data_IF_504681037409
#
_entry.id   IF_504681037409
#
_cell.length_a   1.000
_cell.length_b   1.000
_cell.length_c   1.000
_cell.angle_alpha   90.00
_cell.angle_beta   90.00
_cell.angle_gamma   90.00
#
_symmetry.space_group_name_H-M   'P 1'
#
loop_
_entity.id
_entity.type
_entity.pdbx_description
1 polymer ?
#
# COMPACT_ATOMS: atom_id res chain seq x y z
N UNK A 1 5.35 2.39 -1.28
CA UNK A 1 6.41 2.50 -2.49
C UNK A 1 5.44 3.42 -3.51
N UNK A 2 6.82 3.76 -4.43
CA UNK A 2 6.68 5.10 -5.23
C UNK A 2 6.03 5.15 -6.59
N UNK A 3 4.76 5.71 -6.86
CA UNK A 3 4.71 6.28 -8.21
C UNK A 3 5.14 7.72 -8.15
N UNK A 4 6.52 7.81 -8.89
CA UNK A 4 7.02 9.42 -8.73
C UNK A 4 5.44 10.38 -9.48
N UNK A 5 5.48 11.41 -8.58
CA UNK A 5 4.04 12.58 -8.78
C UNK A 5 4.49 12.87 -9.76
N UNK A 6 6.10 13.30 -10.32
CA UNK A 6 6.55 13.91 -11.37
C UNK A 6 7.38 13.20 -12.41
N UNK A 7 6.52 12.15 -12.78
CA UNK A 7 7.10 11.61 -13.69
C UNK A 7 6.50 12.12 -15.22
N UNK A 8 6.68 12.46 -16.21
CA UNK A 8 6.33 12.76 -17.70
C UNK A 8 5.66 11.48 -17.81
N UNK A 9 4.34 12.16 -18.90
CA UNK A 9 3.31 11.23 -18.66
C UNK A 9 4.33 10.28 -19.56
N UNK A 10 4.40 8.90 -18.99
CA UNK A 10 5.04 7.54 -19.98
C UNK A 10 4.28 7.07 -21.20
N UNK A 11 4.48 8.10 -22.49
CA UNK A 11 3.24 7.53 -23.51
C UNK A 11 3.75 5.91 -23.87
N UNK A 12 1.94 5.22 -23.82
CA UNK A 12 2.12 4.32 -23.81
C UNK A 12 2.55 3.22 -25.44
N UNK A 13 3.77 2.38 -24.79
CA UNK A 13 4.66 1.78 -25.94
C UNK A 13 6.36 2.29 -25.76
N UNK A 14 6.32 3.24 -25.37
CA UNK A 14 7.42 4.13 -25.49
C UNK A 14 8.42 3.45 -24.50
N UNK A 15 10.30 3.73 -24.95
CA UNK A 15 10.99 3.02 -23.65
C UNK A 15 10.87 4.41 -22.51
N UNK A 16 10.99 3.79 -21.59
CA UNK A 16 11.33 4.41 -20.42
C UNK A 16 11.99 4.21 -19.05
N UNK A 17 12.15 5.21 -17.84
CA UNK A 17 12.80 4.71 -16.95
C UNK A 17 12.45 5.08 -15.45
N UNK A 18 12.10 4.59 -14.62
CA UNK A 18 11.12 4.94 -13.90
C UNK A 18 12.10 4.80 -12.13
N UNK A 19 12.08 5.51 -11.49
CA UNK A 19 13.08 5.18 -10.79
C UNK A 19 12.88 5.68 -9.21
N UNK A 20 12.39 4.33 -8.57
CA UNK A 20 12.14 4.83 -7.40
C UNK A 20 13.14 4.65 -6.71
N UNK A 21 12.39 4.54 -5.41
CA UNK A 21 13.37 5.14 -3.54
C UNK A 21 14.16 3.46 -3.89
N UNK A 22 13.78 2.73 -4.20
CA UNK A 22 14.26 0.99 -3.85
C UNK A 22 14.86 0.86 -5.13
N UNK A 23 14.43 0.92 -6.31
CA UNK A 23 14.44 0.55 -7.81
C UNK A 23 14.98 1.25 -9.12
N UNK A 24 15.11 1.06 -10.29
CA UNK A 24 15.21 1.32 -11.23
C UNK A 24 13.96 0.38 -12.35
N UNK A 25 13.39 0.90 -12.71
CA UNK A 25 12.43 0.24 -13.48
C UNK A 25 12.23 0.49 -15.15
N UNK A 26 12.79 -0.19 -15.83
CA UNK A 26 13.25 0.33 -17.14
C UNK A 26 11.99 -0.42 -18.19
N UNK A 27 11.76 0.46 -18.54
CA UNK A 27 10.04 -0.21 -19.43
C UNK A 27 10.53 -0.05 -20.86
N UNK A 28 10.20 -1.38 -21.79
CA UNK A 28 10.57 -0.76 -22.76
C UNK A 28 9.72 -1.97 -23.76
N UNK A 29 8.95 -2.16 -24.72
CA UNK A 29 8.12 -2.68 -25.44
C UNK A 29 6.86 -2.88 -24.31
N UNK A 30 6.22 -3.99 -24.87
CA UNK A 30 5.29 -4.53 -23.79
C UNK A 30 6.30 -4.99 -21.99
N UNK A 31 7.10 -4.77 -22.32
CA UNK A 31 7.63 -5.51 -20.71
C UNK A 31 8.36 -4.39 -19.70
N UNK A 32 8.14 -4.68 -18.92
CA UNK A 32 9.04 -3.99 -17.26
C UNK A 32 9.91 -4.66 -16.77
N UNK A 33 11.37 -4.19 -16.55
CA UNK A 33 12.31 -4.37 -15.79
C UNK A 33 12.59 -4.08 -14.90
N UNK A 34 12.83 -4.56 -13.50
CA UNK A 34 12.79 -4.04 -11.86
C UNK A 34 13.75 -4.55 -11.34
N UNK A 35 15.03 -3.51 -11.38
CA UNK A 35 16.07 -3.83 -10.97
C UNK A 35 16.42 -2.85 -9.30
N UNK A 36 16.63 -3.67 -8.37
CA UNK A 36 16.79 -3.45 -6.93
C UNK A 36 17.95 -2.63 -6.77
N UNK A 37 17.87 -1.45 -6.55
CA UNK A 37 19.18 -0.10 -6.06
C UNK A 37 19.97 -1.17 -4.89
N UNK A 38 21.50 -0.96 -4.78
CA UNK A 38 22.32 -1.18 -4.30
C UNK A 38 22.47 -0.24 -2.79
N UNK A 39 21.40 -0.69 -1.97
CA UNK A 39 20.90 0.77 -0.94
C UNK A 39 20.94 -0.04 0.71
N UNK A 40 21.05 0.59 1.51
CA UNK A 40 20.55 -0.04 2.84
C UNK A 40 20.09 1.20 3.36
N UNK A 41 18.75 0.87 3.72
CA UNK A 41 17.48 1.82 3.99
C UNK A 41 17.09 1.19 6.12
N UNK A 42 17.87 0.82 6.57
CA UNK A 42 17.94 0.33 8.04
C UNK A 42 16.33 -0.99 8.04
N UNK A 43 15.41 -0.53 7.05
CA UNK A 43 14.53 -1.52 7.43
C UNK A 43 14.52 -2.50 6.08
N UNK A 44 15.71 -2.05 4.75
CA UNK A 44 15.48 -3.02 3.68
C UNK A 44 17.15 -2.53 3.49
N UNK A 45 17.97 -3.87 3.14
CA UNK A 45 19.04 -4.47 2.92
C UNK A 45 19.16 -4.86 1.81
N UNK A 46 19.68 -3.98 0.78
CA UNK A 46 19.92 -4.42 -0.15
C UNK A 46 21.33 -4.49 -1.12
N UNK A 47 22.03 -4.31 -0.38
CA UNK A 47 23.56 -3.97 -0.62
C UNK A 47 24.39 -5.53 -1.52
N UNK A 48 23.72 -6.84 -0.43
CA UNK A 48 24.73 -7.72 -1.24
C UNK A 48 24.02 -8.36 -2.59
N UNK A 49 24.22 -9.11 -3.82
CA UNK A 49 23.64 -9.74 -4.89
C UNK A 49 23.01 -10.79 -4.31
N UNK A 50 23.11 -11.35 -3.13
CA UNK A 50 22.01 -12.18 -2.57
C UNK A 50 20.91 -12.41 -1.84
N UNK A 51 20.55 -10.70 -1.37
CA UNK A 51 20.11 -10.18 -0.66
C UNK A 51 18.93 -9.66 -1.91
N UNK A 52 19.63 -8.86 -2.82
CA UNK A 52 18.68 -8.41 -3.78
C UNK A 52 18.02 -9.72 -4.58
N UNK A 53 18.38 -10.97 -4.52
CA UNK A 53 17.68 -12.22 -5.06
C UNK A 53 17.02 -12.85 -4.19
N UNK A 54 16.75 -12.77 -3.26
CA UNK A 54 15.82 -13.13 -2.40
C UNK A 54 14.46 -12.30 -2.38
N UNK A 55 14.83 -10.50 -2.39
CA UNK A 55 13.65 -9.73 -2.16
C UNK A 55 13.48 -9.64 -3.79
N UNK A 56 14.19 -9.60 -5.03
CA UNK A 56 13.67 -10.29 -6.19
C UNK A 56 12.17 -11.29 -6.27
N UNK A 57 12.50 -12.55 -5.80
CA UNK A 57 11.86 -14.15 -5.82
C UNK A 57 10.98 -13.61 -4.98
N UNK A 58 10.95 -13.01 -3.58
CA UNK A 58 9.54 -12.99 -2.92
C UNK A 58 8.55 -11.69 -3.57
N UNK A 59 8.84 -10.87 -4.36
CA UNK A 59 8.56 -9.66 -5.28
C UNK A 59 7.30 -10.84 -5.62
N UNK A 60 8.17 -11.57 -6.64
CA UNK A 60 7.53 -12.37 -7.71
C UNK A 60 6.28 -12.90 -7.04
N UNK A 61 7.06 -13.78 -5.68
CA UNK A 61 5.95 -14.62 -5.04
C UNK A 61 4.60 -14.36 -4.39
N UNK A 62 4.87 -13.02 -3.97
CA UNK A 62 4.10 -12.60 -3.38
C UNK A 62 3.04 -11.84 -4.12
N UNK A 63 3.16 -10.89 -5.44
CA UNK A 63 2.71 -10.50 -6.45
C UNK A 63 1.97 -11.55 -7.45
N UNK A 64 2.34 -12.37 -7.64
CA UNK A 64 1.97 -13.38 -8.18
C UNK A 64 0.51 -13.67 -7.68
N UNK A 65 0.23 -14.30 -6.38
CA UNK A 65 -1.01 -13.91 -5.84
C UNK A 65 -2.22 -13.12 -5.93
N UNK A 66 -2.18 -12.19 -6.54
CA UNK A 66 -3.37 -11.31 -7.20
C UNK A 66 -3.18 -10.67 -8.91
N UNK A 67 -1.69 -10.93 -9.34
CA UNK A 67 -1.31 -10.66 -10.80
C UNK A 67 -0.37 -11.73 -11.38
N UNK A 68 -1.09 -13.04 -11.95
CA UNK A 68 -0.24 -13.94 -11.89
C UNK A 68 0.54 -13.78 -13.04
N UNK A 69 -0.10 -13.32 -14.06
CA UNK A 69 0.15 -13.05 -15.36
C UNK A 69 1.03 -11.94 -16.04
N UNK A 70 1.27 -11.21 -14.31
CA UNK A 70 2.44 -9.56 -14.91
C UNK A 70 3.99 -9.99 -14.58
N UNK A 71 3.74 -11.40 -13.55
CA UNK A 71 5.29 -11.41 -13.19
C UNK A 71 5.65 -12.93 -13.96
N UNK A 72 6.76 -12.54 -14.68
CA UNK A 72 7.08 -13.39 -15.65
C UNK A 72 8.76 -14.07 -14.58
N UNK A 73 9.00 -13.77 -13.88
CA UNK A 73 10.06 -14.56 -13.00
C UNK A 73 11.49 -13.31 -12.89
N UNK A 74 12.71 -14.05 -11.92
CA UNK A 74 13.45 -13.46 -12.05
C UNK A 74 14.68 -13.78 -12.89
N UNK A 75 15.42 -12.65 -13.50
CA UNK A 75 16.60 -13.33 -14.35
C UNK A 75 17.93 -12.48 -13.72
N UNK A 76 18.56 -12.92 -13.95
CA UNK A 76 20.30 -13.13 -13.97
C UNK A 76 20.94 -12.85 -14.56
N UNK A 77 21.58 -11.40 -14.44
CA UNK A 77 22.67 -10.41 -14.66
C UNK A 77 23.65 -11.12 -14.76
N UNK A 78 24.40 -11.29 -15.39
CA UNK A 78 25.82 -12.11 -15.60
C UNK A 78 26.88 -11.37 -16.11
N UNK A 79 27.97 -10.96 -15.55
CA UNK A 79 29.19 -9.99 -15.82
C UNK A 79 29.44 -10.51 -16.70
N UNK A 80 31.43 -10.25 -17.58
CA UNK A 80 32.09 -11.07 -18.52
C UNK A 80 32.62 -11.99 -18.21
N UNK A 81 32.98 -12.44 -16.62
CA UNK A 81 33.21 -13.71 -16.66
C UNK A 81 32.45 -14.83 -16.45
N UNK A 82 31.26 -14.88 -16.07
CA UNK A 82 29.65 -15.45 -16.24
C UNK A 82 29.31 -15.39 -14.90
N UNK A 83 29.89 -14.93 -13.80
CA UNK A 83 29.37 -14.49 -12.46
C UNK A 83 28.13 -13.57 -12.27
N UNK A 84 26.98 -14.26 -11.54
CA UNK A 84 25.89 -13.56 -11.31
C UNK A 84 26.37 -12.14 -10.62
N UNK A 85 26.35 -10.91 -11.34
CA UNK A 85 26.28 -10.15 -10.25
C UNK A 85 25.43 -8.78 -10.11
N UNK A 86 24.25 -9.14 -10.86
CA UNK A 86 22.39 -8.69 -10.50
C UNK A 86 21.27 -9.56 -10.80
N UNK A 87 19.95 -9.16 -10.26
CA UNK A 87 19.01 -9.95 -10.16
C UNK A 87 17.53 -8.87 -11.02
N UNK A 88 16.74 -9.59 -11.96
CA UNK A 88 16.37 -8.38 -12.42
C UNK A 88 14.41 -9.17 -12.80
N UNK A 89 13.68 -8.84 -11.98
CA UNK A 89 12.42 -9.04 -12.26
C UNK A 89 11.63 -8.72 -12.98
N UNK A 90 11.34 -9.45 -14.12
CA UNK A 90 10.46 -9.14 -15.52
C UNK A 90 9.65 -9.83 -15.35
N UNK A 91 8.77 -8.26 -15.88
CA UNK A 91 6.96 -8.09 -15.93
C UNK A 91 6.38 -7.74 -16.83
N UNK A 92 5.31 -7.72 -17.24
CA UNK A 92 4.39 -7.64 -18.26
C UNK A 92 4.12 -6.30 -18.46
N UNK A 93 4.30 -4.89 -18.82
CA UNK A 93 4.13 -3.86 -18.41
C UNK A 93 2.48 -3.74 -18.38
N UNK A 94 2.31 -3.00 -17.64
CA UNK A 94 0.95 -2.40 -17.43
C UNK A 94 0.32 -1.51 -18.01
N UNK A 95 -0.69 -0.47 -18.77
CA UNK A 95 -0.80 0.54 -19.16
C UNK A 95 -0.99 1.44 -17.72
N UNK A 96 -0.27 2.19 -18.06
CA UNK A 96 -0.04 3.62 -17.11
C UNK A 96 -1.59 4.35 -17.10
N UNK A 97 -2.18 3.87 -18.24
CA UNK A 97 -3.66 4.72 -17.76
C UNK A 97 -4.87 4.17 -17.47
N UNK A 98 -4.14 2.77 -16.97
CA UNK A 98 -5.22 1.71 -16.67
C UNK A 98 -5.33 2.09 -14.80
N UNK A 99 -4.13 2.41 -14.73
CA UNK A 99 -4.24 2.55 -13.08
C UNK A 99 -5.04 3.11 -12.45
N UNK A 100 -5.70 2.93 -11.35
CA UNK A 100 -6.93 3.47 -10.84
C UNK A 100 -7.07 4.64 -10.55
N UNK A 101 -6.13 4.56 -10.13
CA UNK A 101 -5.54 6.26 -9.69
C UNK A 101 -5.76 7.47 -10.97
N UNK A 102 -5.10 6.70 -12.17
CA UNK A 102 -5.38 7.76 -13.23
C UNK A 102 -6.57 7.67 -13.73
N UNK A 103 -7.69 6.32 -13.97
CA UNK A 103 -8.87 6.29 -14.19
C UNK A 103 -9.52 7.30 -13.06
N UNK A 104 -9.96 7.39 -11.69
CA UNK A 104 -10.09 8.34 -10.93
C UNK A 104 -9.75 9.81 -11.51
N UNK A 105 -8.49 9.85 -11.69
CA UNK A 105 -8.49 11.76 -11.49
C UNK A 105 -8.69 11.59 -13.07
N UNK A 106 -8.99 10.84 -14.17
CA UNK A 106 -9.50 11.36 -15.92
C UNK A 106 -10.81 11.77 -15.23
N UNK A 107 -11.87 10.78 -13.96
CA UNK A 107 -13.17 11.25 -14.29
C UNK A 107 -13.28 12.51 -13.28
N UNK A 108 -12.33 12.54 -12.42
CA UNK A 108 -12.68 14.14 -11.58
C UNK A 108 -12.49 15.37 -13.20
N UNK A 109 -11.66 15.23 -13.31
CA UNK A 109 -10.84 16.42 -14.43
C UNK A 109 -11.98 16.24 -15.90
N UNK A 110 -12.92 15.19 -15.92
CA UNK A 110 -13.94 15.38 -16.84
C UNK A 110 -12.82 14.50 -18.42
N UNK A 111 -11.98 13.90 -18.70
CA UNK A 111 -11.19 13.76 -19.53
C UNK A 111 -11.34 12.29 -19.64
N UNK A 112 -11.92 11.63 -18.72
CA UNK A 112 -12.61 10.57 -18.93
C UNK A 112 -13.08 10.00 -20.43
N UNK A 113 -12.79 8.65 -20.99
CA UNK A 113 -12.74 8.03 -22.47
C UNK A 113 -13.84 7.22 -22.20
N UNK A 114 -14.52 6.81 -23.80
CA UNK A 114 -16.01 6.06 -23.91
C UNK A 114 -15.54 4.53 -23.21
N UNK A 115 -14.35 4.45 -23.30
CA UNK A 115 -13.77 2.79 -23.28
C UNK A 115 -12.73 2.64 -22.20
N UNK A 116 -12.71 4.04 -21.02
CA UNK A 116 -12.83 3.50 -19.49
C UNK A 116 -13.26 2.29 -19.05
N UNK A 117 -13.30 1.67 -18.07
CA UNK A 117 -13.73 0.57 -17.45
C UNK A 117 -14.37 1.00 -16.32
N UNK A 118 -15.61 0.35 -16.38
CA UNK A 118 -16.55 0.88 -15.14
C UNK A 118 -15.86 0.57 -13.95
N UNK A 119 -15.35 1.90 -13.25
CA UNK A 119 -15.01 1.89 -11.69
C UNK A 119 -15.52 1.39 -10.68
N UNK A 120 -16.98 1.79 -10.56
CA UNK A 120 -17.52 0.75 -9.46
C UNK A 120 -17.66 -0.52 -9.73
N UNK A 121 -17.37 -1.12 -11.14
CA UNK A 121 -17.54 -2.81 -11.10
C UNK A 121 -15.98 -3.41 -10.87
N UNK A 122 -14.59 -2.28 -11.50
CA UNK A 122 -13.60 -2.26 -11.12
C UNK A 122 -13.41 -2.84 -9.58
N UNK A 123 -13.72 -1.41 -8.79
CA UNK A 123 -13.58 -1.54 -7.46
C UNK A 123 -14.24 -2.99 -6.33
N UNK A 124 -15.38 -3.20 -7.21
CA UNK A 124 -15.79 -4.32 -6.26
C UNK A 124 -15.12 -6.02 -6.57
N UNK A 125 -14.52 -5.67 -7.79
CA UNK A 125 -13.85 -7.36 -8.48
C UNK A 125 -12.12 -6.82 -7.33
N UNK A 126 -11.68 -5.85 -7.62
CA UNK A 126 -10.59 -5.67 -6.49
C UNK A 126 -11.02 -6.39 -4.65
N UNK A 127 -12.45 -5.78 -4.55
CA UNK A 127 -12.68 -6.30 -3.21
C UNK A 127 -12.91 -7.91 -3.05
N UNK A 128 -13.57 -8.30 -3.97
CA UNK A 128 -13.48 -9.90 -4.27
C UNK A 128 -12.48 -10.67 -4.28
N UNK A 129 -11.28 -10.10 -5.29
CA UNK A 129 -9.45 -11.03 -4.94
C UNK A 129 -9.01 -10.55 -3.59
N UNK A 130 -9.27 -9.43 -3.14
CA UNK A 130 -8.60 -9.09 -1.53
C UNK A 130 -9.25 -10.26 -0.64
N UNK A 131 -10.56 -10.73 -0.60
CA UNK A 131 -11.20 -11.82 0.40
C UNK A 131 -10.72 -12.79 -0.53
N UNK A 132 -10.34 -13.13 -1.31
CA UNK A 132 -9.61 -14.38 -1.88
C UNK A 132 -8.19 -14.37 -1.45
N UNK A 133 -7.73 -13.31 -1.46
CA UNK A 133 -6.47 -13.13 -0.79
C UNK A 133 -6.47 -13.39 0.69
N UNK A 134 -7.41 -12.70 0.89
CA UNK A 134 -7.24 -12.84 2.93
C UNK A 134 -7.99 -14.55 3.48
N UNK A 135 -8.97 -14.92 2.30
CA UNK A 135 -9.30 -16.26 2.87
C UNK A 135 -8.11 -17.46 2.77
N UNK A 136 -7.48 -17.35 2.09
CA UNK A 136 -5.94 -17.90 1.56
C UNK A 136 -4.83 -18.06 2.55
N UNK A 137 -4.62 -17.14 3.09
CA UNK A 137 -3.85 -16.77 3.77
C UNK A 137 -3.43 -17.86 5.13
N UNK A 138 -2.36 -18.29 4.73
CA UNK A 138 -2.15 -19.19 6.58
C UNK A 138 -2.45 -18.56 7.15
N UNK A 139 -2.49 -19.77 8.86
CA UNK A 139 -2.90 -19.42 9.83
C UNK A 139 -1.76 -19.89 10.72
N UNK A 140 -1.20 -18.68 11.76
CA UNK A 140 0.22 -19.43 12.22
C UNK A 140 -0.02 -17.94 13.20
N UNK A 141 0.39 -19.30 14.90
CA UNK A 141 0.53 -17.70 15.88
C UNK A 141 1.09 -16.74 15.71
N UNK A 142 2.40 -16.44 14.99
CA UNK A 142 2.69 -15.08 14.35
C UNK A 142 1.70 -14.35 13.86
N UNK A 143 1.28 -14.08 12.89
CA UNK A 143 -0.32 -13.87 12.22
C UNK A 143 -1.27 -13.54 13.23
N UNK A 144 -1.40 -14.31 14.11
CA UNK A 144 -2.67 -13.94 15.16
C UNK A 144 -1.91 -13.09 16.02
N UNK A 145 -0.69 -13.22 16.62
CA UNK A 145 -0.24 -12.16 17.56
C UNK A 145 -0.05 -10.84 17.35
N UNK A 146 -0.18 -10.67 15.58
CA UNK A 146 -0.04 -8.87 15.09
C UNK A 146 -1.15 -8.50 15.59
N UNK A 147 -2.81 -9.17 15.91
CA UNK A 147 -3.53 -8.51 16.01
C UNK A 147 -4.14 -8.05 17.44
N UNK A 148 -3.04 -8.30 18.48
CA UNK A 148 -3.53 -8.47 19.49
C UNK A 148 -3.97 -7.22 19.92
N UNK A 149 -4.49 -6.41 21.14
CA UNK A 149 -4.19 -5.04 21.48
C UNK A 149 -2.92 -4.46 21.37
N UNK A 150 -2.03 -4.98 22.10
CA UNK A 150 -0.98 -4.33 22.52
C UNK A 150 0.01 -4.05 21.18
N UNK A 151 -0.12 -5.41 20.21
CA UNK A 151 0.47 -5.14 18.84
C UNK A 151 -0.22 -4.00 18.03
N UNK A 152 -1.15 -4.05 18.25
CA UNK A 152 -1.94 -2.65 17.47
C UNK A 152 -1.74 -1.67 17.92
N UNK A 153 -1.18 -1.44 19.04
CA UNK A 153 -1.60 -0.17 20.09
C UNK A 153 0.61 -0.03 19.60
N UNK A 154 1.40 -0.74 19.69
CA UNK A 154 2.19 -0.85 18.99
C UNK A 154 2.62 -0.37 17.73
N UNK A 155 2.21 -0.53 16.65
CA UNK A 155 1.73 -0.04 15.08
C UNK A 155 1.36 1.58 15.69
N UNK A 156 0.33 2.02 15.81
CA UNK A 156 0.93 3.46 16.35
C UNK A 156 1.69 4.10 16.81
N UNK A 157 2.44 3.64 18.22
CA UNK A 157 3.39 4.21 19.04
C UNK A 157 4.35 4.37 18.32
N UNK A 158 5.14 3.47 17.32
CA UNK A 158 6.21 3.32 16.18
C UNK A 158 5.92 4.56 15.57
N UNK A 159 4.97 4.23 14.78
CA UNK A 159 4.29 5.64 13.61
C UNK A 159 4.66 6.89 14.25
N UNK A 160 4.10 7.02 14.92
CA UNK A 160 3.95 8.08 15.97
C UNK A 160 5.12 8.90 16.32
N UNK A 161 5.81 7.82 16.80
CA UNK A 161 7.46 7.96 17.63
C UNK A 161 8.48 8.43 16.19
N UNK A 162 8.37 7.71 15.10
CA UNK A 162 8.95 8.15 14.03
C UNK A 162 8.31 10.08 13.51
N UNK A 163 7.30 10.38 13.34
CA UNK A 163 6.82 11.30 13.03
C UNK A 163 6.91 12.54 14.11
N UNK A 164 7.29 12.35 15.31
CA UNK A 164 7.82 13.36 15.96
C UNK A 164 9.29 13.40 15.83
N UNK A 165 9.89 12.83 15.40
CA UNK A 165 11.48 12.76 14.92
C UNK A 165 11.25 13.44 14.19
N UNK A 166 10.76 13.54 12.60
CA UNK A 166 10.90 14.45 11.74
C UNK A 166 10.39 15.30 11.82
N UNK A 167 11.19 16.69 10.93
CA UNK A 167 11.03 18.13 11.00
C UNK A 167 9.55 17.97 9.54
N UNK A 168 8.33 17.89 10.00
CA UNK A 168 7.54 18.39 9.11
C UNK A 168 7.06 19.74 9.02
N UNK A 169 7.22 20.41 9.79
CA UNK A 169 6.50 21.46 10.05
C UNK A 169 5.74 22.22 11.50
N UNK A 170 5.03 23.31 11.78
CA UNK A 170 5.16 23.84 12.83
C UNK A 170 4.30 23.33 13.40
N UNK A 171 3.01 23.06 13.01
CA UNK A 171 1.68 22.48 13.23
C UNK A 171 1.65 20.89 13.69
N UNK A 172 3.07 20.27 12.77
CA UNK A 172 2.77 18.87 13.21
C UNK A 172 3.17 18.56 14.65
N UNK A 173 3.17 18.58 15.68
CA UNK A 173 3.56 18.29 16.87
C UNK A 173 1.79 17.99 17.59
N UNK A 174 1.05 19.11 17.18
CA UNK A 174 -0.34 19.13 17.76
C UNK A 174 -0.94 18.07 17.12
N UNK A 175 -1.01 18.05 15.28
CA UNK A 175 -1.63 16.75 14.71
C UNK A 175 -1.08 15.48 15.41
N UNK A 176 -0.10 15.34 16.00
CA UNK A 176 0.74 14.22 15.87
C UNK A 176 0.34 13.95 17.47
N UNK A 177 -0.14 14.52 17.93
CA UNK A 177 -0.61 14.49 20.00
C UNK A 177 -2.11 14.43 19.41
N UNK A 178 -3.15 15.12 18.86
CA UNK A 178 -4.18 14.51 18.70
C UNK A 178 -4.37 13.55 18.07
N UNK A 179 -3.69 12.74 17.12
CA UNK A 179 -3.36 11.47 16.66
C UNK A 179 -2.90 10.40 17.77
N UNK A 180 -2.48 10.81 18.25
CA UNK A 180 -2.04 9.99 19.67
C UNK A 180 -3.02 9.62 20.46
N UNK A 181 -3.43 10.60 21.09
CA UNK A 181 -4.53 10.72 21.99
C UNK A 181 -5.86 10.00 21.73
N UNK A 182 -6.20 10.56 20.34
CA UNK A 182 -7.67 9.65 19.54
C UNK A 182 -7.66 8.42 19.16
N UNK A 183 -6.40 7.68 19.05
CA UNK A 183 -5.77 6.62 18.85
C UNK A 183 -6.26 5.48 20.13
N UNK A 184 -5.27 6.10 21.04
CA UNK A 184 -5.45 5.41 22.74
C UNK A 184 -6.58 5.76 23.02
N UNK A 185 -7.66 6.32 22.84
CA UNK A 185 -8.86 6.66 23.58
C UNK A 185 -9.34 5.74 22.70
N UNK A 186 -9.37 5.03 21.17
CA UNK A 186 -10.36 4.23 21.09
C UNK A 186 -9.93 2.75 21.28
N UNK A 187 -8.35 2.40 21.00
CA UNK A 187 -8.28 1.31 21.76
C UNK A 187 -8.41 0.88 23.51
N UNK A 188 -8.67 2.03 23.97
CA UNK A 188 -8.68 1.66 25.69
C UNK A 188 -9.85 0.86 25.96
N UNK A 189 -10.02 0.00 26.84
CA UNK A 189 -11.19 -0.94 26.36
C UNK A 189 -11.76 -2.18 25.54
N UNK A 190 -11.53 -1.98 24.36
CA UNK A 190 -11.49 -2.93 23.15
C UNK A 190 -10.73 -4.04 22.89
N UNK A 191 -9.62 -5.11 23.98
CA UNK A 191 -9.15 -6.25 23.60
C UNK A 191 -10.24 -7.04 23.68
N UNK A 192 -11.17 -7.12 24.10
CA UNK A 192 -12.54 -8.22 23.73
C UNK A 192 -12.49 -8.09 21.86
N UNK A 193 -12.77 -6.83 21.37
CA UNK A 193 -13.02 -6.64 20.10
C UNK A 193 -11.58 -7.25 19.37
N UNK A 194 -10.61 -6.78 19.67
CA UNK A 194 -9.09 -7.40 18.92
C UNK A 194 -9.25 -8.50 19.35
N UNK A 195 -9.51 -9.53 20.10
CA UNK A 195 -9.27 -10.55 20.78
C UNK A 195 -10.33 -11.60 19.61
N UNK A 196 -11.99 -11.00 19.63
CA UNK A 196 -12.58 -11.80 18.82
C UNK A 196 -12.42 -11.86 17.28
N UNK A 197 -11.80 -10.72 16.77
CA UNK A 197 -11.02 -10.74 15.45
C UNK A 197 -10.03 -11.44 15.31
N UNK A 198 -9.02 -11.60 16.15
CA UNK A 198 -8.08 -13.01 16.31
C UNK A 198 -8.74 -14.37 16.24
N UNK A 199 -9.71 -14.71 17.27
CA UNK A 199 -10.54 -16.05 17.11
C UNK A 199 -10.95 -16.16 16.21
N UNK A 200 -12.25 -15.41 15.08
CA UNK A 200 -12.41 -15.25 14.08
C UNK A 200 -11.43 -15.39 12.39
N UNK A 201 -10.60 -15.61 13.02
CA UNK A 201 -9.51 -15.27 11.75
C UNK A 201 -9.54 -14.60 10.81
N UNK A 202 -9.72 -13.26 11.59
CA UNK A 202 -9.76 -12.09 10.70
C UNK A 202 -8.29 -11.32 10.56
N UNK A 203 -7.33 -11.98 11.56
CA UNK A 203 -5.73 -11.27 11.26
C UNK A 203 -4.97 -12.54 9.98
N UNK A 204 -4.54 -11.85 9.20
CA UNK A 204 -4.31 -12.55 7.97
C UNK A 204 -2.50 -11.76 7.06
N UNK A 205 -2.04 -12.39 6.88
CA UNK A 205 -0.96 -12.16 5.55
C UNK A 205 -1.72 -11.69 4.19
N UNK A 206 -1.91 -10.63 4.35
CA UNK A 206 -2.05 -9.30 3.30
C UNK A 206 -1.58 -9.10 2.17
N UNK A 207 -2.05 -8.02 1.92
CA UNK A 207 -1.24 -6.80 0.79
C UNK A 207 -0.39 -6.01 1.59
N UNK A 208 -0.28 -5.38 2.68
CA UNK A 208 0.30 -4.73 3.10
C UNK A 208 0.46 -3.17 2.67
N UNK A 209 0.35 -2.48 1.41
CA UNK A 209 0.32 -1.52 0.88
C UNK A 209 -0.57 -1.73 -0.28
N UNK A 210 -2.00 -1.68 -0.21
CA UNK A 210 -3.27 -1.49 -1.26
C UNK A 210 -2.97 -0.22 -1.44
N UNK A 211 -2.62 0.29 -2.78
CA UNK A 211 -3.01 1.92 -3.30
C UNK A 211 -3.44 1.93 -4.73
N UNK A 212 -4.51 3.02 -4.67
CA UNK A 212 -5.00 2.37 -5.87
C UNK A 212 -4.09 2.96 -7.34
N UNK A 213 -2.85 3.33 -7.02
CA UNK A 213 -1.63 3.38 -8.31
C UNK A 213 -1.05 2.08 -8.81
N UNK A 214 -1.69 1.14 -7.86
CA UNK A 214 -0.88 -0.21 -8.01
C UNK A 214 -1.90 -0.99 -8.30
N UNK A 215 -3.19 -0.22 -8.35
CA UNK A 215 -4.22 -1.44 -8.90
C UNK A 215 -4.70 -0.78 -10.42
N UNK A 216 -4.46 -1.88 -11.59
CA UNK A 216 -4.48 -1.16 -13.03
C UNK A 216 -5.95 -2.68 -13.61
N UNK A 217 -7.03 -1.24 -13.74
CA UNK A 217 -8.31 -2.27 -14.33
C UNK A 217 -8.22 -2.59 -16.00
N UNK A 218 -7.68 -3.38 -16.45
CA UNK A 218 -7.75 -4.24 -17.97
C UNK A 218 -9.17 -4.90 -18.35
N UNK A 219 -9.42 -5.10 -19.15
CA UNK A 219 -11.10 -5.91 -19.58
C UNK A 219 -10.93 -7.10 -19.29
N UNK A 220 -10.28 -8.13 -18.67
CA UNK A 220 -10.49 -9.21 -18.36
C UNK A 220 -10.39 -9.16 -16.62
N UNK A 221 -9.94 -7.80 -15.97
CA UNK A 221 -10.15 -7.88 -14.37
C UNK A 221 -8.95 -7.09 -13.84
N UNK A 222 -8.98 -6.79 -12.76
CA UNK A 222 -7.86 -5.94 -12.12
C UNK A 222 -6.56 -7.09 -12.06
N UNK A 223 -5.65 -5.85 -12.32
CA UNK A 223 -4.44 -6.67 -11.76
C UNK A 223 -3.44 -5.95 -10.43
N UNK A 224 -3.34 -6.14 -9.30
CA UNK A 224 -2.84 -5.65 -8.09
C UNK A 224 -1.36 -6.36 -7.45
N UNK A 225 -0.92 -5.27 -8.01
CA UNK A 225 0.76 -5.06 -7.67
C UNK A 225 1.38 -4.44 -6.86
N UNK A 226 2.67 -4.85 -6.36
CA UNK A 226 3.06 -3.87 -5.28
C UNK A 226 3.03 -4.64 -3.70
N UNK A 227 2.86 -6.06 -3.71
CA UNK A 227 2.63 -6.59 -2.48
C UNK A 227 4.08 -6.36 -1.77
N UNK A 228 3.85 -5.90 -0.23
CA UNK A 228 4.95 -5.70 0.45
C UNK A 228 5.58 -6.90 0.53
N UNK A 229 6.80 -6.72 0.38
CA UNK A 229 8.15 -8.21 -0.03
C UNK A 229 8.83 -8.21 1.37
N UNK A 230 9.31 -7.07 1.89
CA UNK A 230 10.64 -7.07 2.34
C UNK A 230 10.69 -7.02 4.20
N UNK A 231 9.03 -7.26 4.81
CA UNK A 231 9.19 -7.68 6.04
C UNK A 231 7.53 -7.88 5.89
N UNK A 232 7.52 -8.85 6.57
CA UNK A 232 6.21 -10.03 6.33
C UNK A 232 5.42 -9.27 7.42
N UNK A 233 5.95 -8.89 8.61
CA UNK A 233 5.17 -8.39 9.96
C UNK A 233 4.45 -7.42 9.12
N UNK A 234 4.86 -6.75 8.10
CA UNK A 234 3.91 -5.31 7.69
C UNK A 234 2.94 -5.67 7.06
N UNK A 235 2.85 -6.74 6.55
CA UNK A 235 1.92 -7.24 5.65
C UNK A 235 0.58 -7.94 6.46
N UNK A 236 1.19 -8.47 8.04
CA UNK A 236 0.42 -9.44 8.68
C UNK A 236 -0.46 -8.22 9.64
N UNK A 237 -1.91 -8.36 9.53
CA UNK A 237 -2.97 -7.53 10.50
C UNK A 237 -4.10 -8.21 9.79
N UNK A 238 -4.72 -7.68 10.66
CA UNK A 238 -6.46 -7.24 10.87
C UNK A 238 -7.03 -7.20 8.85
N UNK A 239 -7.58 -7.94 8.44
CA UNK A 239 -8.64 -8.04 7.34
C UNK A 239 -8.83 -6.41 6.83
N UNK A 240 -9.45 -6.00 7.73
CA UNK A 240 -10.23 -4.60 7.89
C UNK A 240 -8.89 -3.44 7.42
N UNK A 241 -7.83 -3.60 7.93
CA UNK A 241 -6.61 -2.74 8.02
C UNK A 241 -5.60 -2.71 7.04
N UNK A 242 -5.97 -4.00 6.23
CA UNK A 242 -5.35 -4.27 4.34
C UNK A 242 -6.54 -3.24 3.61
N UNK A 243 -7.86 -3.27 3.75
CA UNK A 243 -8.88 -3.17 3.06
C UNK A 243 -9.48 -1.44 3.63
N UNK A 244 -8.45 -1.25 4.50
CA UNK A 244 -9.06 0.80 4.83
C UNK A 244 -8.09 1.44 3.98
N UNK A 245 -6.48 0.55 3.83
CA UNK A 245 -5.92 0.95 3.23
C UNK A 245 -6.53 1.73 2.24
N UNK A 246 -7.02 1.28 1.05
CA UNK A 246 -7.16 1.21 -0.10
C UNK A 246 -8.57 2.16 -0.23
N UNK A 247 -9.46 1.89 0.46
CA UNK A 247 -10.33 3.15 1.20
C UNK A 247 -9.78 4.24 1.67
N UNK A 248 -9.07 4.68 2.51
CA UNK A 248 -8.29 5.56 2.78
C UNK A 248 -7.54 6.60 1.16
N UNK A 249 -6.95 5.64 0.77
CA UNK A 249 -6.03 5.88 -0.58
C UNK A 249 -7.45 7.00 -1.77
N UNK A 250 -8.49 6.39 -1.95
CA UNK A 250 -9.23 6.03 -2.93
C UNK A 250 -10.27 7.43 -2.12
N UNK A 251 -10.54 7.64 -0.91
CA UNK A 251 -10.81 8.88 -0.22
C UNK A 251 -9.87 10.02 -0.53
N UNK A 252 -8.41 10.15 -0.28
CA UNK A 252 -7.54 10.65 -0.60
C UNK A 252 -7.48 11.31 -2.16
N UNK A 253 -7.64 10.99 -2.99
CA UNK A 253 -7.73 11.01 -4.48
C UNK A 253 -9.05 11.69 -4.63
N UNK A 254 -9.78 11.78 -4.15
CA UNK A 254 -11.52 12.29 -3.96
C UNK A 254 -12.64 11.48 -4.49
N UNK A 255 -12.35 10.12 -4.34
CA UNK A 255 -13.39 9.37 -4.90
C UNK A 255 -13.72 8.39 -3.86
N UNK A 256 -14.86 9.09 -2.93
CA UNK A 256 -15.03 8.77 -2.11
C UNK A 256 -16.46 7.49 -1.89
N UNK A 257 -16.85 8.04 -2.92
CA UNK A 257 -17.96 7.15 -3.70
C UNK A 257 -17.19 5.68 -3.62
N UNK A 258 -16.29 5.74 -4.78
CA UNK A 258 -15.55 4.03 -4.72
C UNK A 258 -15.27 3.73 -3.59
N UNK A 259 -14.75 4.93 -2.98
CA UNK A 259 -13.74 4.21 -0.85
C UNK A 259 -15.39 3.54 -0.44
N UNK A 260 -16.64 3.75 -0.20
CA UNK A 260 -17.40 3.89 0.44
C UNK A 260 -18.13 2.03 -0.59
N UNK A 261 -17.67 1.84 -1.80
CA UNK A 261 -18.48 0.76 -3.01
C UNK A 261 -17.67 -0.48 -2.31
N UNK A 262 -16.05 -0.13 -2.57
CA UNK A 262 -15.10 -1.26 -1.89
C UNK A 262 -15.42 -1.55 -1.18
N UNK A 263 -15.82 -1.10 0.28
CA UNK A 263 -15.88 -1.25 1.43
C UNK A 263 -16.78 -2.40 1.72
N UNK A 264 -18.06 -1.66 0.98
CA UNK A 264 -19.26 -2.69 1.16
C UNK A 264 -18.98 -4.02 0.75
N UNK A 265 -18.52 -4.00 -0.66
CA UNK A 265 -18.54 -5.30 -1.63
C UNK A 265 -17.52 -5.72 -1.01
N UNK A 266 -16.77 -6.03 -0.31
CA UNK A 266 -15.15 -6.14 0.53
C UNK A 266 -16.34 -7.26 1.89
N UNK A 267 -17.00 -6.31 2.21
CA UNK A 267 -17.52 -7.12 3.65
C UNK A 267 -18.47 -8.04 3.05
N UNK A 268 -19.57 -7.53 1.92
CA UNK A 268 -20.17 -8.41 1.00
C UNK A 268 -20.05 -10.07 1.09
N UNK A 269 -18.49 -9.92 0.31
CA UNK A 269 -17.86 -11.06 0.27
C UNK A 269 -17.00 -11.66 1.01
N UNK A 270 -16.46 -11.10 2.12
CA UNK A 270 -15.89 -11.58 3.13
C UNK A 270 -16.65 -11.95 4.33
N UNK A 271 -17.69 -12.00 4.38
CA UNK A 271 -18.96 -11.92 5.76
C UNK A 271 -18.43 -10.69 6.48
N UNK A 272 -17.40 -9.94 6.66
CA UNK A 272 -16.86 -9.04 7.99
C UNK A 272 -17.85 -8.41 8.27
N UNK A 273 -18.15 -8.92 9.67
CA UNK A 273 -18.92 -7.94 10.59
C UNK A 273 -18.39 -6.56 11.37
N UNK A 274 -17.07 -6.07 11.01
CA UNK A 274 -16.25 -5.37 11.55
C UNK A 274 -16.98 -3.69 11.94
N UNK A 275 -17.74 -3.45 12.87
CA UNK A 275 -17.68 -2.44 13.48
C UNK A 275 -16.94 -1.17 12.48
N UNK A 276 -17.49 -0.08 11.73
CA UNK A 276 -17.62 1.12 11.25
C UNK A 276 -16.36 1.86 12.17
N UNK A 277 -16.34 1.49 13.51
CA UNK A 277 -15.52 2.00 14.63
C UNK A 277 -13.74 1.49 14.33
N UNK A 278 -14.14 0.30 14.08
CA UNK A 278 -12.91 -0.10 13.98
C UNK A 278 -12.13 -0.37 12.47
N UNK A 279 -13.35 0.04 10.91
CA UNK A 279 -12.86 0.48 10.13
C UNK A 279 -12.21 1.98 9.79
N UNK A 280 -12.61 2.71 10.52
CA UNK A 280 -12.53 4.06 10.60
C UNK A 280 -10.93 4.38 11.64
N UNK A 281 -11.10 3.27 12.24
CA UNK A 281 -9.65 3.51 13.22
C UNK A 281 -8.20 2.91 12.40
N UNK A 282 -9.03 2.09 11.37
CA UNK A 282 -7.77 1.65 10.52
C UNK A 282 -7.52 2.47 9.22
N UNK A 283 -8.73 3.04 8.77
CA UNK A 283 -8.17 4.01 7.52
C UNK A 283 -7.41 5.26 8.36
N UNK A 284 -7.75 5.45 9.61
CA UNK A 284 -6.92 7.07 10.20
C UNK A 284 -5.26 6.04 10.57
N UNK A 285 -4.80 4.83 10.66
CA UNK A 285 -3.74 3.88 11.15
C UNK A 285 -2.87 4.48 9.85
N UNK A 286 -3.57 3.83 8.61
CA UNK A 286 -2.94 3.83 6.78
C UNK A 286 -2.72 5.07 6.50
N UNK A 287 -3.87 6.31 7.10
CA UNK A 287 -3.31 7.88 6.36
C UNK A 287 -2.22 8.35 7.18
N UNK A 288 -1.93 7.68 8.51
CA UNK A 288 -0.85 8.24 9.52
C UNK A 288 0.57 7.37 8.83
N UNK A 289 0.72 5.98 8.54
CA UNK A 289 1.65 5.22 7.80
C UNK A 289 2.07 6.36 6.33
N UNK A 290 1.35 6.77 5.53
CA UNK A 290 1.49 7.52 4.48
C UNK A 290 2.00 8.93 4.66
N UNK A 291 1.67 9.64 5.94
CA UNK A 291 1.72 10.51 6.26
C UNK A 291 3.15 10.70 7.13
N UNK A 292 4.19 9.50 7.61
CA UNK A 292 5.26 8.93 7.69
C UNK A 292 5.84 9.29 6.63
N UNK A 293 5.62 8.17 5.39
CA UNK A 293 6.25 7.85 4.38
C UNK A 293 6.77 9.45 3.95
N UNK A 294 5.51 9.71 3.51
CA UNK A 294 5.57 10.73 2.78
C UNK A 294 7.05 11.99 3.69
N UNK A 295 7.08 11.99 4.83
CA UNK A 295 7.65 12.65 5.73
C UNK A 295 9.38 12.02 5.68
N UNK A 296 9.28 10.94 5.26
CA UNK A 296 10.75 10.64 5.65
C UNK A 296 11.20 11.09 4.21
N UNK A 297 10.60 10.72 3.06
CA UNK A 297 11.08 11.68 1.70
C UNK A 297 11.02 13.10 1.68
N UNK A 298 10.59 13.76 2.40
CA UNK A 298 10.61 14.83 2.30
C UNK A 298 11.87 15.55 2.70
N UNK A 299 12.25 14.44 4.32
CA UNK A 299 14.02 14.92 4.76
C UNK A 299 15.01 14.46 3.80
N UNK A 300 14.88 13.40 2.87
CA UNK A 300 15.57 12.74 1.84
C UNK A 300 15.46 13.56 0.43
N UNK A 301 14.69 14.44 0.23
CA UNK A 301 14.67 15.30 -0.83
C UNK A 301 15.14 16.86 -1.21
N UNK A 302 15.56 16.91 -1.63
CA UNK A 302 15.93 18.90 -2.24
C UNK A 302 14.73 19.48 -2.01
N UNK A 303 13.31 18.80 -2.21
CA UNK A 303 12.11 19.23 -2.50
C UNK A 303 11.23 19.65 -0.86
N UNK A 304 11.81 19.36 -0.23
CA UNK A 304 11.48 19.30 0.83
C UNK A 304 9.74 19.58 1.38
N UNK A 305 9.42 21.06 0.89
CA UNK A 305 8.18 21.84 1.59
C UNK A 305 7.06 21.34 1.10
N UNK A 306 6.80 20.44 -0.37
CA UNK A 306 5.81 20.41 -0.89
C UNK A 306 5.12 18.67 0.17
N UNK A 307 6.67 18.13 0.17
CA UNK A 307 6.31 16.62 0.44
C UNK A 307 5.55 16.89 1.82
N UNK A 308 6.49 17.85 3.06
CA UNK A 308 6.15 18.20 4.40
C UNK A 308 4.53 18.37 4.46
N UNK A 309 4.25 19.73 3.15
CA UNK A 309 2.76 20.00 3.38
C UNK A 309 1.39 18.58 3.49
N UNK A 310 2.04 18.28 2.48
CA UNK A 310 1.49 16.53 2.06
C UNK A 310 1.28 15.48 3.13
N UNK A 311 2.30 15.76 4.45
CA UNK A 311 2.80 14.52 4.72
C UNK A 311 1.51 14.97 6.14
N UNK A 312 1.66 16.23 6.27
CA UNK A 312 0.69 17.16 7.39
C UNK A 312 -0.78 16.99 6.93
N UNK A 313 -1.16 16.83 5.43
CA UNK A 313 -2.73 16.71 5.09
C UNK A 313 -2.93 15.23 5.42
N UNK A 314 -2.04 14.60 5.15
CA UNK A 314 -2.46 12.59 5.99
C UNK A 314 -2.39 12.48 6.78
N UNK A 315 -1.73 13.29 7.83
CA UNK A 315 -2.02 13.14 9.09
C UNK A 315 -3.55 13.89 9.67
N UNK A 316 -3.60 15.32 9.31
CA UNK A 316 -4.96 16.12 9.69
C UNK A 316 -6.44 14.87 9.19
N UNK A 317 -6.09 14.07 8.01
CA UNK A 317 -6.95 13.05 7.24
C UNK A 317 -6.98 12.03 8.46
N UNK A 318 -5.71 11.18 9.13
CA UNK A 318 -5.96 10.19 10.62
C UNK A 318 -6.50 10.97 11.66
N UNK A 319 -7.10 11.95 11.41
CA UNK A 319 -7.29 12.98 13.01
C UNK A 319 -9.19 12.60 12.58
N UNK A 320 -9.36 12.94 11.21
CA UNK A 320 -10.63 12.93 10.50
C UNK A 320 -11.29 11.36 10.51
N UNK A 321 -10.47 10.71 10.42
CA UNK A 321 -11.10 8.84 10.42
C UNK A 321 -11.02 9.08 12.08
N UNK A 322 -10.45 8.88 12.57
CA UNK A 322 -10.17 8.48 13.90
C UNK A 322 -11.16 9.39 14.96
N UNK A 323 -11.94 10.65 14.47
CA UNK A 323 -13.26 10.76 14.93
C UNK A 323 -14.07 10.69 14.52
N UNK A 324 -14.37 10.03 13.36
CA UNK A 324 -15.50 8.99 12.65
C UNK A 324 -15.20 7.72 13.77
N UNK A 325 -14.45 7.48 14.20
CA UNK A 325 -14.09 5.79 14.67
C UNK A 325 -14.57 6.20 16.52
N UNK A 326 -14.99 7.35 16.68
CA UNK A 326 -15.57 7.34 18.17
C UNK A 326 -17.41 7.55 18.23
N UNK A 327 -18.04 7.35 17.04
CA UNK A 327 -19.35 6.88 16.63
C UNK A 327 -19.51 5.76 16.23
#
# INVERSE_FOLDING_TARGET
MDTPADADPVTDGGPAVVETHSALIVLYGDEAHKVRKRIDLGFLDNTSVGARAEQSRREVELNSRLAPDVYDGVLEVRGPDGEVIDHVVRMRRLPAGRSLDSLVRSRASGTGRSDDPDLLAGVREVARQLDHLHAASPRSEEIDAVGTADAVAGLWRESIGHLRRLSVGEDAPVIVDDVEWLAGEYLRGRERLLRARVDAGRVVDGHGDLLAADIYLEDDGPRVIDCLEFDDRLRFGDAMLDAGFLAMDLDRVGARDLAEAFLAAYRDFSGDDAPSSLVHHYIGYRALVRSKVTAIRAEQSRSGGADARHALELADRAVDALLRARV
#
